data_IF_309470281432
#
_entry.id   IF_309470281432
#
_cell.length_a   1.000
_cell.length_b   1.000
_cell.length_c   1.000
_cell.angle_alpha   90.00
_cell.angle_beta   90.00
_cell.angle_gamma   90.00
#
_symmetry.space_group_name_H-M   'P 1'
#
loop_
_entity.id
_entity.type
_entity.pdbx_description
1 polymer ?
#
# COMPACT_ATOMS: atom_id res chain seq x y z
N UNK A 1 7.96 -4.89 8.15
CA UNK A 1 6.52 -5.30 7.89
C UNK A 1 5.48 -4.49 8.84
N UNK A 2 4.90 -3.52 8.56
CA UNK A 2 4.16 -2.57 9.84
C UNK A 2 2.40 -2.42 9.09
N UNK A 3 1.96 -2.05 10.12
CA UNK A 3 0.45 -1.60 9.87
C UNK A 3 0.35 -0.28 10.18
N UNK A 4 -0.44 0.83 9.51
CA UNK A 4 -0.51 2.26 9.33
C UNK A 4 -1.67 2.38 9.61
N UNK A 5 -2.56 3.53 10.74
CA UNK A 5 -3.49 4.01 11.04
C UNK A 5 -3.76 5.33 11.58
N UNK A 6 -4.26 6.40 11.69
CA UNK A 6 -4.85 7.48 12.23
C UNK A 6 -5.98 7.81 13.34
N UNK A 7 -5.60 8.56 13.78
CA UNK A 7 -7.13 8.90 15.14
C UNK A 7 -8.36 9.21 14.23
N UNK A 8 -7.87 9.67 12.74
CA UNK A 8 -9.22 9.62 12.11
C UNK A 8 -9.71 8.43 11.29
N UNK A 9 -9.38 7.64 11.58
CA UNK A 9 -9.32 6.31 10.73
C UNK A 9 -9.29 5.89 9.26
N UNK A 10 -8.08 6.42 8.94
CA UNK A 10 -7.52 6.50 7.85
C UNK A 10 -6.37 4.91 8.07
N UNK A 11 -6.15 4.39 7.04
CA UNK A 11 -5.71 3.33 7.44
C UNK A 11 -4.63 2.52 6.00
N UNK A 12 -3.52 2.07 6.06
CA UNK A 12 -3.29 1.44 4.86
C UNK A 12 -2.87 -0.40 5.30
N UNK A 13 -3.32 -1.37 4.89
CA UNK A 13 -3.28 -2.81 4.66
C UNK A 13 -2.22 -2.69 5.24
N UNK A 14 -1.14 -2.91 4.14
CA UNK A 14 0.33 -3.25 4.39
C UNK A 14 1.38 -2.09 4.22
N UNK A 15 2.55 -2.10 4.92
CA UNK A 15 3.36 -1.05 4.84
C UNK A 15 4.75 -1.94 5.11
N UNK A 16 5.70 -1.59 3.95
CA UNK A 16 6.41 -2.38 4.07
C UNK A 16 8.06 -1.53 4.36
N UNK A 17 8.76 -0.96 4.58
CA UNK A 17 10.16 -0.71 4.56
C UNK A 17 11.38 -1.37 3.94
N UNK A 18 12.32 -0.58 2.93
CA UNK A 18 12.80 -1.76 2.22
C UNK A 18 14.16 -0.26 1.71
N UNK A 19 15.18 -0.77 1.72
CA UNK A 19 16.19 0.49 1.21
C UNK A 19 16.14 2.12 1.45
N UNK A 20 15.49 2.31 2.63
CA UNK A 20 14.96 3.77 3.04
C UNK A 20 13.45 4.05 2.71
N UNK A 21 12.97 3.03 1.40
CA UNK A 21 11.76 3.50 0.44
C UNK A 21 10.85 2.58 1.51
N UNK A 22 9.75 3.64 1.77
CA UNK A 22 8.49 3.22 2.39
C UNK A 22 7.44 2.83 1.25
N UNK A 23 6.88 1.73 1.11
CA UNK A 23 5.85 1.29 0.17
C UNK A 23 4.68 0.84 1.34
N UNK A 24 3.26 1.54 0.87
CA UNK A 24 2.44 1.22 0.84
C UNK A 24 1.39 0.04 0.24
N UNK A 25 0.00 -1.03 0.80
CA UNK A 25 -0.06 -1.74 0.28
C UNK A 25 -1.54 -2.00 0.62
N UNK A 26 -2.11 -1.85 -0.60
CA UNK A 26 -3.76 -1.93 -0.24
C UNK A 26 -4.11 -2.99 -1.00
N UNK A 27 -5.18 -4.20 -0.28
CA UNK A 27 -5.26 -5.49 -1.02
C UNK A 27 -7.12 -4.72 -1.66
N UNK A 28 -7.39 -5.78 -2.68
CA UNK A 28 -9.13 -5.74 -3.56
C UNK A 28 -8.82 -6.70 -4.06
N UNK A 29 -10.12 -7.01 -4.30
CA UNK A 29 -10.67 -8.53 -4.84
C UNK A 29 -10.73 -8.15 -6.09
N UNK A 30 -10.93 -6.30 -6.94
CA UNK A 30 -10.79 -5.73 -8.42
C UNK A 30 -10.77 -4.54 -8.13
N UNK A 31 -9.62 -4.12 -8.44
CA UNK A 31 -8.93 -2.93 -8.27
C UNK A 31 -10.00 -1.81 -9.16
N UNK A 32 -10.54 -0.69 -9.08
CA UNK A 32 -11.14 0.41 -9.93
C UNK A 32 -10.25 1.52 -9.90
N UNK A 33 -10.21 1.81 -11.24
CA UNK A 33 -9.08 2.74 -11.61
C UNK A 33 -8.62 4.21 -10.98
N UNK A 34 -9.67 4.44 -9.80
CA UNK A 34 -9.04 5.42 -9.13
C UNK A 34 -8.98 5.24 -7.47
N UNK A 35 -8.94 4.20 -7.09
CA UNK A 35 -8.44 3.32 -6.03
C UNK A 35 -6.93 3.46 -5.62
N UNK A 36 -6.74 4.66 -4.51
CA UNK A 36 -5.35 4.85 -3.88
C UNK A 36 -5.47 5.00 -2.88
N UNK A 37 -4.13 4.85 -2.00
CA UNK A 37 -4.03 4.98 -0.59
C UNK A 37 -4.17 6.57 -0.14
N UNK A 38 -4.08 6.58 1.27
CA UNK A 38 -4.93 8.03 2.12
C UNK A 38 -3.10 8.33 1.96
N UNK A 39 -4.12 10.17 0.86
CA UNK A 39 -2.84 11.20 0.38
C UNK A 39 -1.87 11.27 1.73
N UNK A 40 -2.45 11.40 2.69
CA UNK A 40 -1.89 11.92 3.61
C UNK A 40 -0.63 10.74 4.42
N UNK A 41 -0.89 9.39 4.25
CA UNK A 41 0.41 8.72 4.32
C UNK A 41 1.39 8.69 3.30
N UNK A 42 0.56 9.12 1.94
CA UNK A 42 1.98 9.05 0.76
C UNK A 42 2.59 10.36 1.13
N UNK A 43 2.24 11.38 1.29
CA UNK A 43 3.17 12.76 1.99
C UNK A 43 3.83 12.57 3.34
N UNK A 44 3.22 12.10 4.11
CA UNK A 44 3.92 11.90 5.56
C UNK A 44 5.22 11.21 5.21
N UNK A 45 5.26 10.40 4.58
CA UNK A 45 6.51 9.46 4.33
C UNK A 45 7.26 9.37 3.10
N UNK A 46 7.04 10.27 2.29
CA UNK A 46 7.18 10.11 0.80
C UNK A 46 7.36 8.67 0.02
N UNK A 47 6.39 8.23 0.58
CA UNK A 47 5.93 6.71 -0.14
C UNK A 47 5.14 6.34 -1.13
N UNK A 48 5.95 4.91 -1.56
CA UNK A 48 5.03 4.41 -2.70
C UNK A 48 4.12 3.82 -2.67
N UNK A 49 3.06 3.73 -3.21
CA UNK A 49 1.85 3.58 -2.60
C UNK A 49 1.08 2.20 -4.28
N UNK A 50 0.93 0.99 -3.39
CA UNK A 50 0.86 -0.61 -4.92
C UNK A 50 -1.04 -0.55 -4.29
N UNK A 51 -1.94 -0.56 -5.23
CA UNK A 51 -3.16 -1.30 -5.47
C UNK A 51 -2.66 -2.76 -5.75
N UNK A 52 -2.88 -3.85 -5.14
CA UNK A 52 -2.83 -5.53 -5.92
C UNK A 52 -4.19 -5.94 -5.58
N UNK A 53 -4.09 -6.43 -6.70
CA UNK A 53 -5.85 -7.54 -6.72
C UNK A 53 -5.31 -8.52 -7.72
N UNK A 54 -6.36 -9.13 -7.90
CA UNK A 54 -6.07 -10.79 -8.65
C UNK A 54 -5.53 -10.76 -10.14
N UNK A 55 -5.13 -9.30 -10.60
CA UNK A 55 -3.96 -9.41 -11.58
C UNK A 55 -3.13 -9.04 -11.37
N UNK A 56 -2.58 -8.99 -10.83
CA UNK A 56 -1.08 -8.30 -10.33
C UNK A 56 -0.44 -9.13 -8.91
N UNK A 57 -1.26 -9.74 -7.93
CA UNK A 57 -1.14 -10.37 -6.92
C UNK A 57 0.19 -11.29 -6.96
N UNK A 58 0.28 -12.13 -8.07
CA UNK A 58 1.16 -13.03 -8.96
C UNK A 58 2.87 -12.45 -8.73
N UNK A 59 2.70 -11.35 -8.99
CA UNK A 59 4.03 -10.20 -8.98
C UNK A 59 3.86 -10.02 -7.59
N UNK A 60 3.25 -9.65 -6.80
CA UNK A 60 3.24 -9.19 -5.63
C UNK A 60 3.91 -10.07 -4.50
N UNK A 61 3.79 -11.27 -4.89
CA UNK A 61 3.92 -12.73 -3.76
C UNK A 61 5.40 -13.40 -4.28
N UNK A 62 5.97 -12.77 -5.34
CA UNK A 62 7.18 -13.76 -6.25
C UNK A 62 8.60 -13.04 -5.19
N UNK A 63 8.74 -13.78 -4.66
CA UNK A 63 10.28 -13.63 -3.78
C UNK A 63 11.26 -13.88 -4.95
N UNK A 64 12.05 -12.40 -5.37
CA UNK A 64 13.44 -12.55 -5.69
C UNK A 64 14.25 -13.21 -5.36
#
# INVERSE_FOLDING_TARGET
>A
MYFWRTGQQQEVDFVEEKENTITGYEFKWNAKKNERLPKTFIEAYNADAKIIDLNNFREFVIVK
#
